data_IF_701886832978
#
_entry.id   IF_701886832978
#
_cell.length_a   1.000
_cell.length_b   1.000
_cell.length_c   1.000
_cell.angle_alpha   90.00
_cell.angle_beta   90.00
_cell.angle_gamma   90.00
#
_symmetry.space_group_name_H-M   'P 1'
#
loop_
_entity.id
_entity.type
_entity.pdbx_description
1 polymer ?
#
# COMPACT_ATOMS: atom_id res chain seq x y z
N UNK A 1 19.79 -23.28 -53.22
CA UNK A 1 18.83 -22.58 -52.91
C UNK A 1 18.34 -22.08 -51.54
N UNK A 2 19.58 -22.27 -50.78
CA UNK A 2 18.46 -22.22 -49.26
C UNK A 2 17.95 -21.08 -48.84
N UNK A 3 16.49 -21.22 -48.59
CA UNK A 3 15.80 -19.96 -47.94
C UNK A 3 15.84 -20.15 -46.48
N UNK A 4 16.95 -19.30 -45.70
CA UNK A 4 16.88 -19.16 -44.24
C UNK A 4 15.88 -18.76 -43.79
N UNK A 5 15.11 -19.21 -43.45
CA UNK A 5 13.98 -18.71 -42.25
C UNK A 5 14.81 -17.94 -41.16
N UNK A 6 14.05 -16.67 -41.51
CA UNK A 6 14.74 -15.68 -40.19
C UNK A 6 13.61 -16.06 -38.96
N UNK A 7 13.84 -16.73 -37.88
CA UNK A 7 13.38 -17.13 -36.75
C UNK A 7 13.46 -15.62 -36.35
N UNK A 8 12.29 -14.78 -36.40
CA UNK A 8 12.04 -13.78 -35.29
C UNK A 8 12.02 -14.22 -33.71
N UNK A 9 12.43 -14.16 -33.50
CA UNK A 9 12.25 -14.67 -31.62
C UNK A 9 10.74 -12.82 -31.36
N UNK A 10 9.52 -13.24 -30.66
CA UNK A 10 8.91 -12.31 -30.23
C UNK A 10 10.09 -11.76 -28.83
N UNK A 11 10.41 -10.70 -28.95
CA UNK A 11 10.58 -9.74 -27.51
C UNK A 11 9.46 -9.87 -27.15
N UNK A 12 9.02 -10.04 -25.71
CA UNK A 12 8.75 -9.99 -24.68
C UNK A 12 8.90 -8.45 -24.58
N UNK A 13 7.39 -7.60 -24.85
CA UNK A 13 7.75 -6.34 -23.97
C UNK A 13 8.70 -6.34 -22.53
N UNK A 14 9.72 -5.81 -22.41
CA UNK A 14 10.13 -5.57 -21.03
C UNK A 14 9.20 -5.06 -20.30
N UNK A 15 8.41 -5.67 -19.31
CA UNK A 15 7.84 -4.95 -18.32
C UNK A 15 8.53 -3.58 -17.93
N UNK A 16 8.50 -2.51 -17.89
CA UNK A 16 8.94 -1.34 -17.73
C UNK A 16 8.39 -1.34 -16.08
N UNK A 17 9.40 -1.13 -15.32
CA UNK A 17 9.27 -1.46 -13.58
C UNK A 17 10.15 0.11 -13.30
N UNK A 18 9.91 0.44 -12.33
CA UNK A 18 10.35 1.86 -11.47
C UNK A 18 11.47 0.97 -10.36
N UNK A 19 12.62 1.65 -10.68
CA UNK A 19 13.69 1.33 -9.99
C UNK A 19 13.36 0.88 -8.24
N UNK A 20 13.89 0.24 -7.59
CA UNK A 20 13.38 -0.17 -6.61
C UNK A 20 14.28 0.75 -5.43
N UNK A 21 15.34 1.30 -5.60
CA UNK A 21 15.96 2.14 -5.29
C UNK A 21 15.24 3.70 -5.47
N UNK A 22 14.81 3.58 -6.70
CA UNK A 22 14.35 5.32 -7.00
C UNK A 22 12.63 5.44 -6.09
N UNK A 23 11.94 4.26 -6.35
CA UNK A 23 10.68 4.05 -5.17
C UNK A 23 10.73 4.53 -3.67
N UNK A 24 12.28 4.31 -3.26
CA UNK A 24 11.88 3.91 -1.97
C UNK A 24 12.93 5.33 -1.41
N UNK A 25 13.83 6.03 -2.38
CA UNK A 25 14.56 7.34 -2.47
C UNK A 25 13.20 7.98 -2.17
N UNK A 26 12.22 7.93 -3.17
CA UNK A 26 10.99 9.42 -3.68
C UNK A 26 10.20 9.03 -2.26
N UNK A 27 9.75 7.96 -1.63
CA UNK A 27 8.72 7.82 -0.42
C UNK A 27 9.92 8.75 0.48
N UNK A 28 11.16 8.38 0.78
CA UNK A 28 11.68 9.31 1.83
C UNK A 28 11.93 10.69 1.66
N UNK A 29 11.62 10.90 0.13
CA UNK A 29 11.19 12.47 -0.16
C UNK A 29 9.79 12.76 -0.22
N UNK A 30 9.38 12.19 0.63
CA UNK A 30 7.49 12.31 0.14
C UNK A 30 6.94 12.64 -0.40
N UNK A 31 7.62 11.78 -1.66
CA UNK A 31 6.76 11.42 -2.94
C UNK A 31 6.35 9.93 -3.35
N UNK A 32 5.57 9.89 -3.98
CA UNK A 32 4.82 8.94 -4.66
C UNK A 32 4.38 8.57 -5.70
N UNK A 33 4.59 7.46 -6.72
CA UNK A 33 4.23 7.36 -8.18
C UNK A 33 2.79 6.95 -8.33
N UNK A 34 2.16 7.68 -9.24
CA UNK A 34 0.66 7.28 -9.82
C UNK A 34 0.82 6.66 -11.20
N UNK A 35 0.38 5.74 -11.95
CA UNK A 35 -0.02 5.90 -13.50
C UNK A 35 -1.26 6.78 -13.94
N UNK A 36 -0.55 7.39 -14.71
CA UNK A 36 -1.40 8.79 -15.50
C UNK A 36 -2.18 8.02 -16.57
N UNK A 37 -3.24 8.44 -17.05
CA UNK A 37 -3.69 7.92 -18.17
C UNK A 37 -3.43 7.72 -19.83
N UNK A 38 -2.15 8.76 -19.73
CA UNK A 38 -1.50 8.49 -21.08
C UNK A 38 -0.43 7.65 -21.02
N UNK A 39 -0.41 6.54 -19.66
CA UNK A 39 0.24 5.46 -19.14
C UNK A 39 1.61 5.89 -19.15
N UNK A 40 1.82 7.26 -18.49
CA UNK A 40 3.36 7.70 -17.92
C UNK A 40 2.99 8.06 -16.75
N UNK A 41 4.41 7.54 -15.46
CA UNK A 41 4.61 7.54 -14.07
C UNK A 41 4.43 9.00 -13.76
N UNK A 42 3.41 9.35 -13.08
CA UNK A 42 3.62 11.09 -12.41
C UNK A 42 3.88 10.60 -10.95
N UNK A 43 4.85 11.90 -10.76
CA UNK A 43 5.10 11.56 -9.39
C UNK A 43 4.44 12.69 -8.31
N UNK A 44 3.80 12.38 -7.20
CA UNK A 44 2.93 13.30 -6.35
C UNK A 44 3.56 13.27 -4.76
N UNK A 45 3.67 14.91 -4.45
CA UNK A 45 3.80 15.09 -2.66
C UNK A 45 2.45 16.08 -2.56
N UNK A 46 1.66 15.87 -2.28
CA UNK A 46 0.71 16.66 -1.73
C UNK A 46 0.60 17.47 -0.55
N UNK A 47 0.14 18.62 -0.42
CA UNK A 47 -0.07 19.79 0.39
C UNK A 47 -1.43 20.18 0.75
N UNK A 48 -2.09 20.01 1.51
CA UNK A 48 -1.67 18.96 3.36
C UNK A 48 -1.50 17.55 2.66
N UNK A 49 -0.28 16.75 3.66
CA UNK A 49 -0.52 15.38 3.37
C UNK A 49 -1.61 14.83 4.71
N UNK A 50 -2.14 13.63 4.43
CA UNK A 50 -2.70 12.99 5.43
C UNK A 50 -2.35 12.05 5.72
N UNK A 51 -2.63 11.76 7.12
CA UNK A 51 -2.01 10.81 8.21
C UNK A 51 -3.09 10.25 8.90
N UNK A 52 -3.03 8.93 9.53
CA UNK A 52 -3.24 8.07 10.78
C UNK A 52 -2.71 7.98 11.84
N UNK A 53 -2.87 9.32 12.94
CA UNK A 53 -1.82 9.03 14.00
C UNK A 53 -2.21 8.25 14.84
N UNK A 54 -1.06 6.59 14.81
CA UNK A 54 -1.28 5.51 15.22
C UNK A 54 -1.66 5.55 16.55
N UNK A 55 -1.45 6.46 17.45
CA UNK A 55 -2.17 6.36 19.06
C UNK A 55 -3.76 6.81 19.23
N UNK A 56 -4.00 7.61 18.07
CA UNK A 56 -5.47 7.87 17.97
C UNK A 56 -6.12 7.50 17.15
N UNK A 57 -6.07 5.93 16.59
CA UNK A 57 -6.44 5.81 15.70
C UNK A 57 -8.19 5.03 16.07
N UNK A 58 -9.61 5.60 15.21
CA UNK A 58 -10.56 5.86 16.14
C UNK A 58 -10.72 4.50 15.47
N UNK A 59 -11.53 3.28 16.01
CA UNK A 59 -12.59 2.31 15.90
C UNK A 59 -13.78 2.25 15.89
N UNK A 60 -14.79 2.60 14.33
CA UNK A 60 -15.66 2.54 14.52
C UNK A 60 -16.90 1.76 15.39
N UNK A 61 -18.05 2.07 15.86
CA UNK A 61 -18.37 1.08 16.60
C UNK A 61 -19.49 -0.38 15.63
N UNK A 62 -19.25 0.49 14.51
CA UNK A 62 -19.41 -1.13 13.39
C UNK A 62 -18.54 -1.70 13.08
N UNK A 63 -17.31 -1.17 13.15
CA UNK A 63 -16.32 -2.18 12.73
C UNK A 63 -15.94 -2.81 14.25
N UNK A 64 -16.43 -2.39 15.36
CA UNK A 64 -16.41 -2.99 16.54
C UNK A 64 -16.92 -4.52 17.23
N UNK A 65 -18.28 -3.86 16.44
CA UNK A 65 -18.62 -5.50 16.34
C UNK A 65 -18.23 -6.68 14.81
N UNK A 66 -18.08 -5.91 14.13
CA UNK A 66 -17.46 -6.62 13.21
C UNK A 66 -16.50 -7.79 13.88
N UNK A 67 -15.47 -6.59 14.63
CA UNK A 67 -14.01 -7.31 14.93
C UNK A 67 -14.42 -8.48 16.26
N UNK A 68 -15.54 -8.24 16.88
CA UNK A 68 -15.84 -9.25 17.97
C UNK A 68 -17.04 -10.46 17.44
N UNK A 69 -17.42 -9.94 16.36
CA UNK A 69 -17.83 -11.64 15.32
C UNK A 69 -16.34 -12.40 14.99
N UNK A 70 -15.25 -12.05 14.96
CA UNK A 70 -14.41 -12.94 14.53
C UNK A 70 -14.67 -13.64 13.59
N UNK A 71 -15.04 -12.98 12.21
CA UNK A 71 -15.59 -13.73 10.53
C UNK A 71 -14.00 -13.83 10.06
N UNK A 72 -13.23 -12.63 10.49
CA UNK A 72 -11.88 -12.70 9.35
C UNK A 72 -10.75 -13.26 9.72
N UNK A 73 -9.70 -14.24 9.18
CA UNK A 73 -8.35 -14.35 9.56
C UNK A 73 -7.96 -13.32 9.07
N UNK A 74 -6.85 -13.21 10.01
CA UNK A 74 -5.48 -12.10 9.61
C UNK A 74 -4.87 -12.55 8.54
N UNK A 75 -4.28 -12.25 7.59
CA UNK A 75 -2.88 -12.84 6.93
C UNK A 75 -1.61 -11.61 6.58
N UNK A 76 -0.57 -11.69 6.64
CA UNK A 76 0.53 -10.85 6.20
C UNK A 76 1.05 -11.77 5.13
N UNK A 77 1.22 -10.52 3.72
CA UNK A 77 2.02 -10.58 3.07
C UNK A 77 1.84 -12.80 2.14
N UNK A 78 0.62 -12.96 2.37
CA UNK A 78 0.48 -14.37 1.40
C UNK A 78 0.10 -14.42 0.63
N UNK A 79 -0.75 -12.91 -0.26
CA UNK A 79 -1.63 -12.85 -1.48
C UNK A 79 -1.03 -11.77 -2.35
N UNK A 80 0.07 -11.04 -2.13
CA UNK A 80 0.55 -9.35 -2.43
C UNK A 80 -0.03 -9.02 -3.25
N UNK A 81 0.60 -9.90 -4.04
CA UNK A 81 0.09 -9.21 -6.02
C UNK A 81 -1.41 -9.53 -6.07
N UNK A 82 -1.87 -10.32 -5.45
CA UNK A 82 -4.13 -10.80 -6.05
C UNK A 82 -4.69 -9.37 -5.09
N UNK A 83 -3.63 -9.06 -3.84
CA UNK A 83 -4.32 -7.62 -3.32
C UNK A 83 -4.19 -6.60 -3.98
N UNK A 84 -3.14 -6.51 -4.32
CA UNK A 84 -2.75 -4.86 -5.63
C UNK A 84 -3.72 -5.10 -6.96
N UNK A 85 -3.88 -6.49 -7.88
CA UNK A 85 -4.67 -6.68 -8.48
C UNK A 85 -6.50 -6.37 -8.36
N UNK A 86 -6.49 -6.73 -7.11
CA UNK A 86 -7.84 -6.29 -6.44
C UNK A 86 -7.87 -4.93 -6.42
N UNK A 87 -7.02 -4.44 -5.46
CA UNK A 87 -6.85 -2.23 -5.65
C UNK A 87 -6.99 -2.02 -7.01
N UNK A 88 -6.43 -2.52 -8.11
CA UNK A 88 -6.50 -1.95 -9.25
C UNK A 88 -7.58 -2.53 -9.81
N UNK A 89 -8.79 -3.27 -9.78
CA UNK A 89 -9.85 -3.65 -10.30
C UNK A 89 -11.01 -2.52 -10.02
N UNK A 90 -10.97 -0.73 -10.46
CA UNK A 90 -11.75 -0.52 -10.60
C UNK A 90 -11.78 0.54 -11.79
N UNK A 91 -12.92 1.32 -12.80
CA UNK A 91 -13.38 1.61 -14.09
C UNK A 91 -12.18 2.94 -13.57
N UNK A 92 -11.83 3.89 -12.40
CA UNK A 92 -10.61 4.76 -12.25
C UNK A 92 -9.41 4.08 -11.11
N UNK A 93 -8.33 3.58 -12.38
CA UNK A 93 -7.32 3.15 -11.23
C UNK A 93 -6.38 3.85 -11.72
N UNK A 94 -5.33 3.91 -10.85
CA UNK A 94 -3.73 4.74 -10.78
C UNK A 94 -2.78 3.48 -11.11
N UNK A 95 -3.07 2.12 -10.78
CA UNK A 95 -2.53 1.24 -10.32
C UNK A 95 -2.55 0.72 -11.74
N UNK A 96 -1.54 0.53 -12.32
CA UNK A 96 -1.57 0.27 -14.04
C UNK A 96 -0.32 -1.13 -14.05
N UNK A 97 -0.15 -2.04 -15.06
CA UNK A 97 0.93 -3.04 -14.78
C UNK A 97 2.42 -2.78 -14.38
N UNK A 98 3.03 -1.66 -14.59
CA UNK A 98 4.63 -0.85 -13.90
C UNK A 98 4.57 -0.81 -13.10
N UNK A 99 3.44 -0.36 -12.23
CA UNK A 99 3.06 0.20 -10.93
C UNK A 99 3.14 -1.26 -10.49
N UNK A 100 2.06 -2.24 -10.74
CA UNK A 100 2.14 -3.68 -9.62
C UNK A 100 3.33 -4.45 -9.89
N UNK A 101 3.99 -4.47 -11.37
CA UNK A 101 5.25 -5.26 -11.55
C UNK A 101 6.49 -4.40 -10.01
N UNK A 102 6.70 -3.26 -10.22
CA UNK A 102 7.67 -2.50 -9.41
C UNK A 102 7.50 -2.92 -8.06
N UNK A 103 5.71 -2.68 -7.40
CA UNK A 103 5.54 -3.30 -6.01
C UNK A 103 5.81 -4.80 -5.29
N UNK A 104 5.47 -5.74 -6.70
CA UNK A 104 6.06 -6.57 -6.18
C UNK A 104 7.36 -6.97 -6.35
N UNK A 105 8.21 -6.28 -7.14
CA UNK A 105 9.73 -6.17 -6.51
C UNK A 105 9.81 -5.58 -5.16
N UNK A 106 9.21 -4.48 -4.94
CA UNK A 106 9.55 -4.04 -3.45
C UNK A 106 9.14 -5.27 -2.53
N UNK A 107 8.21 -5.66 -2.89
CA UNK A 107 7.31 -6.98 -1.84
C UNK A 107 8.74 -7.74 -1.54
N UNK A 108 9.19 -8.43 -2.76
CA UNK A 108 10.50 -9.28 -2.83
C UNK A 108 11.37 -8.94 -1.72
N UNK A 109 12.09 -7.65 -2.07
CA UNK A 109 12.65 -6.97 -1.59
C UNK A 109 12.60 -6.90 0.03
N UNK A 110 11.01 -6.89 0.72
CA UNK A 110 10.78 -6.83 2.08
C UNK A 110 10.52 -5.72 2.13
N UNK A 111 10.74 -4.27 1.11
CA UNK A 111 9.97 -2.53 1.48
C UNK A 111 8.09 -2.69 1.47
N UNK A 112 7.95 -3.98 0.85
CA UNK A 112 6.36 -3.57 0.17
C UNK A 112 5.43 -4.76 0.86
N UNK A 113 4.30 -4.45 1.44
CA UNK A 113 3.48 -5.46 2.73
C UNK A 113 2.31 -5.66 2.42
N UNK A 114 1.66 -6.32 2.62
CA UNK A 114 -0.18 -6.47 2.53
C UNK A 114 -0.75 -6.93 3.75
N UNK A 115 -2.15 -6.49 3.95
CA UNK A 115 -2.75 -7.42 5.67
C UNK A 115 -3.96 -7.58 4.65
N UNK A 116 -4.10 -8.93 4.86
CA UNK A 116 -5.18 -9.50 4.10
C UNK A 116 -6.02 -10.18 5.09
N UNK A 117 -7.69 -9.70 5.06
CA UNK A 117 -8.40 -10.30 5.54
C UNK A 117 -9.46 -11.59 4.75
N UNK A 118 -9.05 -12.37 5.30
CA UNK A 118 -9.93 -13.98 4.57
C UNK A 118 -11.01 -14.39 5.51
N UNK A 119 -12.26 -14.63 4.77
CA UNK A 119 -13.73 -15.34 5.45
C UNK A 119 -13.67 -16.64 4.49
N UNK A 120 -13.90 -17.69 5.48
CA UNK A 120 -14.15 -19.02 4.18
C UNK A 120 -13.13 -19.16 4.03
N UNK A 121 -12.22 -19.36 3.99
CA UNK A 121 -10.57 -19.42 3.23
C UNK A 121 -10.91 -18.75 1.76
N UNK A 122 -11.43 -17.78 1.30
CA UNK A 122 -11.81 -16.76 0.48
C UNK A 122 -10.62 -15.19 0.96
N UNK A 123 -10.22 -14.62 -0.31
CA UNK A 123 -9.36 -13.57 -0.30
C UNK A 123 -10.90 -12.51 0.34
N UNK A 124 -11.42 -11.62 1.21
CA UNK A 124 -12.22 -10.99 1.04
C UNK A 124 -11.95 -9.82 1.48
N UNK A 125 -10.76 -8.83 1.28
CA UNK A 125 -10.58 -7.66 1.55
C UNK A 125 -9.09 -7.63 1.85
N UNK A 126 -8.31 -6.27 2.03
CA UNK A 126 -7.28 -6.66 2.26
C UNK A 126 -6.65 -4.94 1.90
N UNK A 127 -5.50 -4.63 2.42
CA UNK A 127 -4.51 -3.20 2.12
C UNK A 127 -3.30 -3.59 1.48
N UNK A 128 -2.25 -2.85 0.84
CA UNK A 128 -1.03 -2.83 0.17
C UNK A 128 -0.50 -1.76 0.61
N UNK A 129 1.15 -1.64 0.98
CA UNK A 129 1.99 -0.38 1.24
C UNK A 129 3.26 -0.86 1.76
N UNK A 130 3.82 0.37 1.49
CA UNK A 130 5.41 0.62 1.41
C UNK A 130 6.14 0.83 2.78
N UNK A 131 6.89 0.08 3.42
CA UNK A 131 7.67 -0.04 5.07
C UNK A 131 8.93 0.55 4.92
N UNK A 132 9.38 1.63 5.29
CA UNK A 132 10.82 1.67 5.19
C UNK A 132 11.15 3.00 6.67
N UNK A 133 11.90 2.22 7.52
CA UNK A 133 12.03 2.90 8.73
C UNK A 133 10.77 2.45 9.54
N UNK A 134 10.71 3.63 10.48
CA UNK A 134 9.33 3.14 11.37
C UNK A 134 7.92 4.13 10.38
N UNK A 135 8.43 4.18 9.40
CA UNK A 135 7.24 4.94 8.38
C UNK A 135 6.48 3.89 7.40
N UNK A 136 5.14 3.61 7.67
CA UNK A 136 4.55 3.25 6.59
C UNK A 136 3.16 3.69 5.74
N UNK A 137 3.57 3.75 4.75
CA UNK A 137 2.83 4.13 3.22
C UNK A 137 1.48 3.38 2.70
N UNK A 138 0.36 3.50 3.57
CA UNK A 138 -0.92 2.86 2.88
C UNK A 138 -0.96 3.13 1.42
N UNK A 139 -1.03 2.28 0.47
CA UNK A 139 -1.07 2.88 -0.52
C UNK A 139 -2.75 2.74 -1.31
N UNK A 140 -3.30 1.26 -1.23
CA UNK A 140 -4.55 1.01 -1.30
C UNK A 140 -5.35 -0.16 -0.88
N UNK A 141 -6.48 0.03 -0.51
CA UNK A 141 -7.50 -1.28 -0.41
C UNK A 141 -8.24 -1.79 -0.88
N UNK A 142 -9.23 -2.88 -1.15
CA UNK A 142 -10.27 -3.40 -1.48
C UNK A 142 -11.11 -4.29 -0.54
N UNK A 143 -11.97 -4.35 -0.77
CA UNK A 143 -13.07 -5.44 -0.11
C UNK A 143 -14.32 -6.12 -1.03
N UNK A 144 -14.71 -7.12 -1.03
CA UNK A 144 -15.22 -7.86 -1.87
C UNK A 144 -16.23 -8.46 -0.31
N UNK A 145 -15.82 -8.41 0.88
CA UNK A 145 -17.23 -8.74 1.70
C UNK A 145 -17.06 -7.35 2.77
N UNK A 146 -18.16 -7.18 2.98
CA UNK A 146 -18.09 -5.57 4.29
C UNK A 146 -17.26 -6.05 4.88
N UNK A 147 -16.94 -4.69 5.66
CA UNK A 147 -16.09 -4.21 6.77
C UNK A 147 -14.42 -5.08 6.31
N UNK A 148 -14.21 -5.85 5.65
CA UNK A 148 -12.90 -6.74 5.19
C UNK A 148 -11.96 -5.33 5.25
N UNK A 149 -12.17 -4.64 4.37
CA UNK A 149 -10.60 -3.70 4.24
C UNK A 149 -10.39 -2.61 5.72
N UNK A 150 -11.63 -2.14 6.62
CA UNK A 150 -11.90 -1.75 7.57
C UNK A 150 -11.01 -2.93 8.34
N UNK A 151 -11.32 -4.01 8.71
CA UNK A 151 -10.69 -5.15 9.56
C UNK A 151 -9.01 -5.31 9.37
N UNK A 152 -8.42 -5.53 8.00
CA UNK A 152 -7.38 -5.04 7.22
C UNK A 152 -6.60 -3.75 8.24
N UNK A 153 -7.11 -2.87 7.75
CA UNK A 153 -6.50 -1.82 8.26
C UNK A 153 -6.28 -1.45 9.72
N UNK A 154 -7.08 -1.98 10.63
CA UNK A 154 -7.57 -2.48 11.97
C UNK A 154 -6.27 -2.99 12.33
N UNK A 155 -5.90 -3.82 11.56
CA UNK A 155 -4.72 -5.08 12.17
C UNK A 155 -3.80 -4.67 11.49
N UNK A 156 -3.55 -3.62 10.49
CA UNK A 156 -2.33 -3.15 10.05
C UNK A 156 -2.30 -2.38 11.42
N UNK A 157 -2.81 -1.00 11.72
CA UNK A 157 -2.55 -0.07 12.64
C UNK A 157 -2.11 -0.77 14.36
N UNK A 158 -2.55 -1.74 14.30
CA UNK A 158 -2.28 -3.08 15.78
C UNK A 158 -0.74 -3.18 15.43
N UNK A 159 -0.41 -3.94 14.38
CA UNK A 159 0.78 -4.28 13.96
C UNK A 159 1.62 -3.30 13.71
N UNK A 160 1.08 -2.36 13.57
CA UNK A 160 2.32 -0.80 13.34
C UNK A 160 3.14 -0.39 14.63
N UNK A 161 1.78 -0.19 15.70
CA UNK A 161 2.22 -0.20 16.95
C UNK A 161 2.89 -0.98 18.14
N UNK A 162 2.49 -2.78 17.33
CA UNK A 162 3.16 -3.47 17.98
C UNK A 162 4.57 -3.82 17.67
N UNK A 163 4.88 -3.10 16.34
CA UNK A 163 6.14 -3.06 15.59
C UNK A 163 6.82 -1.74 16.00
N UNK A 164 6.42 -0.98 16.66
CA UNK A 164 7.04 0.22 16.87
C UNK A 164 6.94 1.34 16.00
N UNK A 165 6.09 1.24 14.71
CA UNK A 165 6.52 2.35 14.07
C UNK A 165 5.54 3.70 14.88
N UNK A 166 6.02 4.67 13.97
CA UNK A 166 5.66 6.05 14.09
C UNK A 166 5.05 6.95 13.78
N UNK A 167 4.75 6.60 12.13
CA UNK A 167 4.16 7.35 11.04
C UNK A 167 3.25 6.36 10.28
N UNK A 168 1.84 6.30 9.87
CA UNK A 168 1.25 5.82 8.90
C UNK A 168 0.43 7.41 7.93
N UNK A 169 1.05 7.07 7.11
CA UNK A 169 0.65 8.20 5.76
C UNK A 169 -0.48 7.25 4.94
N UNK A 170 -0.91 8.48 4.30
CA UNK A 170 -2.61 7.76 3.64
C UNK A 170 -2.48 9.17 2.35
N UNK A 171 -1.46 9.67 2.34
CA UNK A 171 -1.46 10.52 0.88
C UNK A 171 -2.65 11.65 1.06
N UNK A 172 -4.07 11.26 1.26
CA UNK A 172 -4.96 12.11 0.80
C UNK A 172 -5.77 11.38 1.96
N UNK A 173 -7.05 12.73 2.35
CA UNK A 173 -8.24 12.03 3.08
C UNK A 173 -9.27 11.56 2.00
N UNK A 174 -9.42 10.63 2.24
CA UNK A 174 -11.27 10.30 1.71
C UNK A 174 -12.16 9.73 2.86
N UNK A 175 -13.88 10.34 2.49
CA UNK A 175 -14.76 9.86 3.56
C UNK A 175 -14.23 8.41 4.32
N UNK A 176 -13.70 7.23 3.33
CA UNK A 176 -13.45 5.86 4.00
C UNK A 176 -12.46 6.05 5.13
N UNK A 177 -11.09 7.20 5.18
CA UNK A 177 -10.56 7.44 5.90
C UNK A 177 -11.00 8.26 7.24
N UNK A 178 -11.67 9.36 6.18
CA UNK A 178 -12.52 10.03 7.59
C UNK A 178 -12.83 9.57 9.23
N UNK A 179 -13.73 8.28 9.02
CA UNK A 179 -13.90 7.62 10.26
C UNK A 179 -13.00 6.78 11.14
N UNK A 180 -11.53 6.86 10.66
CA UNK A 180 -10.90 6.23 11.17
C UNK A 180 -9.59 7.35 12.05
N UNK A 181 -10.00 8.83 12.14
CA UNK A 181 -9.71 9.91 12.41
C UNK A 181 -8.34 10.15 11.67
N UNK A 182 -8.19 10.17 10.85
CA UNK A 182 -7.22 10.84 9.85
C UNK A 182 -6.74 12.27 9.80
N UNK A 183 -6.37 12.52 9.74
CA UNK A 183 -5.53 14.28 9.90
C UNK A 183 -4.29 14.67 8.99
N UNK A 184 -5.25 15.89 7.64
CA UNK A 184 -4.42 16.30 7.11
C UNK A 184 -3.36 17.88 8.20
N UNK A 185 -1.82 17.66 8.11
CA UNK A 185 -0.64 18.17 8.48
C UNK A 185 -0.40 19.09 7.24
N UNK A 186 0.11 19.95 7.40
CA UNK A 186 1.46 20.92 6.45
C UNK A 186 2.27 19.89 5.70
N UNK A 187 2.78 19.83 4.31
CA UNK A 187 3.68 19.29 4.32
C UNK A 187 5.00 19.03 5.40
N UNK A 188 6.00 20.58 5.13
CA UNK A 188 6.78 20.77 6.48
C UNK A 188 6.65 19.84 7.76
N UNK A 189 5.51 19.84 8.35
CA UNK A 189 5.34 18.76 8.90
C UNK A 189 6.12 17.75 9.33
N UNK A 190 4.93 16.91 8.05
CA UNK A 190 5.10 15.75 7.60
C UNK A 190 6.28 15.43 7.38
N UNK A 191 7.34 16.11 6.51
CA UNK A 191 8.48 16.02 6.22
C UNK A 191 9.08 15.39 7.46
N UNK A 192 9.05 16.41 8.89
CA UNK A 192 9.61 16.72 9.90
C UNK A 192 9.57 15.16 10.53
N UNK A 193 8.06 14.72 10.67
CA UNK A 193 8.14 13.25 11.10
C UNK A 193 8.43 12.19 10.44
N UNK A 194 8.23 12.03 9.07
CA UNK A 194 8.95 11.08 7.82
C UNK A 194 10.71 10.83 8.30
N UNK A 195 11.38 12.17 8.41
CA UNK A 195 12.61 12.04 8.55
C UNK A 195 13.09 12.01 9.97
N UNK A 196 11.89 11.50 11.14
CA UNK A 196 12.38 10.82 12.44
C UNK A 196 12.17 9.36 12.37
N UNK A 197 11.10 9.05 11.48
CA UNK A 197 10.62 7.80 11.48
C UNK A 197 11.64 6.70 10.68
N UNK A 198 12.10 7.49 9.39
CA UNK A 198 13.01 7.00 8.86
C UNK A 198 14.63 6.26 9.37
N UNK A 199 14.84 7.18 10.55
CA UNK A 199 16.05 7.11 11.58
C UNK A 199 15.81 5.68 12.13
N UNK A 200 14.41 5.44 12.69
CA UNK A 200 14.35 4.55 13.48
C UNK A 200 14.28 2.51 12.42
N UNK A 201 14.83 1.59 13.30
CA UNK A 201 14.88 -0.02 12.51
C UNK A 201 13.48 -0.50 13.35
N UNK A 202 12.73 -0.56 12.06
CA UNK A 202 11.59 -1.44 12.24
C UNK A 202 11.18 -2.44 11.17
N UNK A 203 11.51 -3.40 11.53
CA UNK A 203 10.41 -4.11 10.69
C UNK A 203 9.08 -5.03 10.75
N UNK A 204 8.54 -4.81 9.53
CA UNK A 204 7.33 -4.97 9.08
C UNK A 204 6.68 -6.76 9.36
N UNK A 205 7.71 -7.46 8.90
CA UNK A 205 7.20 -9.04 8.65
C UNK A 205 7.88 -9.58 9.95
N UNK A 206 8.03 -11.04 10.18
CA UNK A 206 8.32 -11.59 11.57
C UNK A 206 9.78 -11.25 12.22
#
# INVERSE_FOLDING_TARGET
>A
MDGARDATCPLHPSLCMIAAELLVHAYAQAAFPMGMPDGEIGWFSPDPRAIIPLEEFHVPHGLRRTLKKGRFEIRIDTAFETVMRKCAAREETWINEEIIASYVHLHVLGFAHSVEAWCEGALAGGLYGVSIGAAFFGESMFHEVTDASKVALHALVVRLRERGYTLLDTQWTTPHLEQFGVQEIPLPLYQRLLARSLKRECAFGE
#
